data_IF_687245610386
#
_entry.id   IF_687245610386
#
_cell.length_a   1.000
_cell.length_b   1.000
_cell.length_c   1.000
_cell.angle_alpha   90.00
_cell.angle_beta   90.00
_cell.angle_gamma   90.00
#
_symmetry.space_group_name_H-M   'P 1'
#
loop_
_entity.id
_entity.type
_entity.pdbx_description
1 polymer ?
#
# COMPACT_ATOMS: atom_id res chain seq x y z
N UNK A 1 -0.49 25.03 11.61
CA UNK A 1 -0.46 24.19 11.31
C UNK A 1 -0.96 23.91 11.71
N UNK A 2 -0.93 23.36 11.91
CA UNK A 2 -0.90 22.82 12.30
C UNK A 2 -0.97 21.63 12.64
N UNK A 3 -0.17 21.31 13.51
CA UNK A 3 0.49 20.36 13.67
C UNK A 3 0.52 20.14 15.47
N UNK A 4 -0.60 20.88 15.63
CA UNK A 4 -1.23 20.68 17.09
C UNK A 4 -2.18 19.87 17.17
N UNK A 5 -2.90 19.44 16.01
CA UNK A 5 -3.99 17.88 16.25
C UNK A 5 -3.33 16.62 15.97
N UNK A 6 -1.83 16.84 15.48
CA UNK A 6 -1.48 15.79 15.29
C UNK A 6 -1.02 14.81 16.28
N UNK A 7 -1.54 13.50 16.59
CA UNK A 7 -1.30 12.55 17.62
C UNK A 7 -0.54 11.45 16.91
N UNK A 8 1.04 11.48 17.76
CA UNK A 8 1.85 10.76 17.37
C UNK A 8 1.72 9.11 17.01
N UNK A 9 0.51 8.87 17.56
CA UNK A 9 0.44 7.56 16.71
C UNK A 9 -0.54 7.18 15.80
N UNK A 10 -1.08 8.42 15.14
CA UNK A 10 -2.15 8.37 13.77
C UNK A 10 -0.96 9.09 12.75
N UNK A 11 -0.14 9.63 13.34
CA UNK A 11 0.93 10.06 12.54
C UNK A 11 2.04 8.80 11.97
N UNK A 12 2.35 7.96 12.62
CA UNK A 12 3.20 6.51 12.30
C UNK A 12 2.13 5.63 11.89
N UNK A 13 0.86 5.68 11.99
CA UNK A 13 0.12 4.68 11.23
C UNK A 13 0.04 5.05 10.08
N UNK A 14 -0.47 6.54 9.70
CA UNK A 14 -0.27 7.27 8.04
C UNK A 14 0.77 6.60 7.86
N UNK A 15 2.32 6.95 8.22
CA UNK A 15 3.42 6.59 7.57
C UNK A 15 3.57 5.32 7.23
N UNK A 16 3.23 4.43 7.66
CA UNK A 16 3.33 2.66 7.98
C UNK A 16 2.26 2.61 6.37
N UNK A 17 1.03 3.16 6.43
CA UNK A 17 0.09 2.81 5.34
C UNK A 17 0.90 3.46 4.16
N UNK A 18 1.48 4.65 3.83
CA UNK A 18 1.94 5.66 2.53
C UNK A 18 3.17 4.65 2.27
N UNK A 19 3.85 4.50 3.07
CA UNK A 19 5.36 3.51 3.00
C UNK A 19 4.63 2.17 1.99
N UNK A 20 3.56 1.42 2.31
CA UNK A 20 3.18 -0.07 2.12
C UNK A 20 2.49 0.79 0.83
N UNK A 21 2.18 1.70 0.57
CA UNK A 21 1.17 2.01 -0.79
C UNK A 21 2.22 2.43 -2.01
N UNK A 22 3.24 3.01 -1.25
CA UNK A 22 4.38 3.63 -2.13
C UNK A 22 5.16 1.85 -2.47
N UNK A 23 5.32 1.37 -1.85
CA UNK A 23 5.94 -0.04 -2.01
C UNK A 23 5.24 -0.71 -3.09
N UNK A 24 4.08 -0.56 -2.88
CA UNK A 24 3.03 -1.37 -3.82
C UNK A 24 3.07 -1.07 -4.92
N UNK A 25 2.89 0.68 -5.10
CA UNK A 25 2.81 0.69 -6.78
C UNK A 25 4.13 1.10 -7.06
N UNK A 26 5.40 1.02 -6.72
CA UNK A 26 7.13 0.67 -7.15
C UNK A 26 7.01 -0.80 -7.94
N UNK A 27 5.87 -1.98 -6.81
CA UNK A 27 5.67 -3.52 -7.48
C UNK A 27 5.02 -3.35 -9.09
N UNK A 28 3.74 -2.95 -8.91
CA UNK A 28 3.02 -3.43 -9.94
C UNK A 28 3.91 -2.08 -11.51
N UNK A 29 4.64 -0.86 -10.89
CA UNK A 29 5.38 -0.02 -11.86
C UNK A 29 6.17 -1.21 -12.63
N UNK A 30 7.07 -1.88 -11.96
CA UNK A 30 8.17 -2.93 -12.25
C UNK A 30 7.64 -4.17 -12.53
N UNK A 31 6.26 -4.84 -12.71
CA UNK A 31 5.72 -5.53 -13.55
C UNK A 31 5.07 -5.35 -14.65
N UNK A 32 4.76 -4.07 -14.90
CA UNK A 32 3.91 -3.34 -16.03
C UNK A 32 5.47 -3.45 -16.69
N UNK A 33 6.40 -3.16 -16.64
CA UNK A 33 7.64 -3.07 -17.38
C UNK A 33 7.99 -4.51 -17.77
N UNK A 34 7.75 -5.55 -16.95
CA UNK A 34 8.39 -6.94 -17.02
C UNK A 34 7.75 -7.91 -16.10
N UNK A 35 6.59 -8.51 -16.76
CA UNK A 35 5.93 -8.95 -16.42
C UNK A 35 6.11 -10.39 -15.33
N UNK A 36 6.78 -10.66 -16.12
CA UNK A 36 7.88 -12.14 -15.56
C UNK A 36 8.40 -11.87 -14.39
N UNK A 37 8.49 -10.44 -13.45
CA UNK A 37 10.05 -10.18 -13.14
C UNK A 37 8.98 -10.91 -11.52
N UNK A 38 9.94 -12.07 -10.93
CA UNK A 38 9.36 -12.85 -9.99
C UNK A 38 9.07 -12.01 -8.54
N UNK A 39 10.17 -11.42 -8.21
CA UNK A 39 10.62 -10.58 -7.15
C UNK A 39 9.69 -9.46 -6.87
N UNK A 40 9.09 -8.81 -8.38
CA UNK A 40 8.12 -7.61 -8.30
C UNK A 40 6.80 -8.53 -7.63
N UNK A 41 6.98 -9.38 -8.31
CA UNK A 41 5.01 -10.29 -8.05
C UNK A 41 5.61 -11.07 -6.81
N UNK A 42 6.44 -11.64 -6.18
CA UNK A 42 6.43 -11.43 -4.87
C UNK A 42 6.32 -10.46 -3.30
N UNK A 43 6.71 -9.30 -3.99
CA UNK A 43 6.78 -8.15 -2.92
C UNK A 43 5.18 -7.93 -3.52
N UNK A 44 4.81 -7.77 -4.55
CA UNK A 44 3.24 -7.32 -4.22
C UNK A 44 2.24 -8.30 -3.93
N UNK A 45 2.42 -9.60 -3.83
CA UNK A 45 2.06 -10.26 -3.49
C UNK A 45 1.84 -10.23 -1.30
N UNK A 46 2.84 -9.98 -1.32
CA UNK A 46 3.63 -10.16 -0.32
C UNK A 46 2.73 -8.78 1.08
N UNK A 47 2.54 -7.80 -0.48
CA UNK A 47 2.08 -6.14 0.11
C UNK A 47 0.16 -6.50 0.50
N UNK A 48 -0.12 -7.42 -0.61
CA UNK A 48 -1.19 -7.61 -0.88
C UNK A 48 -1.69 -8.05 0.54
N UNK A 49 -1.10 -9.01 1.21
CA UNK A 49 -1.48 -10.24 2.51
C UNK A 49 -1.73 -8.51 3.42
N UNK A 50 -0.33 -7.97 3.35
CA UNK A 50 -0.21 -6.75 4.59
C UNK A 50 -2.00 -5.73 4.33
N UNK A 51 -2.03 -5.48 3.38
CA UNK A 51 -3.44 -4.57 3.11
C UNK A 51 -4.52 -5.60 3.70
N UNK A 52 -4.60 -7.01 3.37
CA UNK A 52 -5.64 -7.68 3.85
C UNK A 52 -5.64 -7.94 5.15
N UNK A 53 -4.41 -7.71 6.19
CA UNK A 53 -4.39 -8.21 7.67
C UNK A 53 -5.46 -7.18 8.96
N UNK A 54 -5.48 -8.07 9.71
CA UNK A 54 -6.19 -7.43 11.08
C UNK A 54 -5.15 -5.81 11.22
N UNK A 55 -3.80 -6.31 10.96
CA UNK A 55 -2.98 -4.87 11.48
C UNK A 55 -3.45 -3.68 10.66
N UNK A 56 -3.24 -3.87 9.28
CA UNK A 56 -3.78 -2.81 8.39
C UNK A 56 -5.40 -2.56 8.41
N UNK A 57 -6.45 -2.67 9.11
CA UNK A 57 -7.35 -2.58 9.58
C UNK A 57 -7.48 -1.66 10.54
N UNK A 58 -6.29 -1.78 12.08
CA UNK A 58 -5.99 -1.55 12.93
C UNK A 58 -5.30 0.27 12.40
N UNK A 59 -4.57 0.10 11.48
CA UNK A 59 -3.89 1.45 10.89
C UNK A 59 -4.89 2.54 10.23
N UNK A 60 -5.59 1.71 9.68
CA UNK A 60 -6.92 2.57 8.60
C UNK A 60 -7.84 2.23 8.63
N UNK A 61 -8.92 2.92 8.17
CA UNK A 61 -10.38 2.34 7.73
C UNK A 61 -10.34 2.16 6.41
N UNK A 62 -9.19 2.61 5.43
CA UNK A 62 -9.80 2.33 4.18
C UNK A 62 -9.48 0.93 3.77
N UNK A 63 -10.56 0.40 2.51
CA UNK A 63 -11.02 -0.90 2.61
C UNK A 63 -9.52 -1.37 1.85
N UNK A 64 -9.56 -2.31 1.93
CA UNK A 64 -8.31 -3.18 1.47
C UNK A 64 -8.16 -3.30 -0.36
N UNK A 65 -9.55 -4.17 -0.33
CA UNK A 65 -9.67 -4.13 -1.75
C UNK A 65 -9.95 -3.16 -2.78
N UNK A 66 -10.95 -1.68 -1.82
CA UNK A 66 -10.88 -0.67 -2.91
C UNK A 66 -9.57 -0.33 -3.07
N UNK A 67 -8.41 -0.03 -2.28
CA UNK A 67 -7.42 0.62 -2.53
C UNK A 67 -6.44 0.12 -3.49
N UNK A 68 -6.46 -2.01 -3.12
CA UNK A 68 -6.16 -2.54 -4.54
C UNK A 68 -6.42 -2.34 -5.62
N UNK A 69 -7.40 -2.45 -6.00
CA UNK A 69 -8.20 -1.83 -7.21
C UNK A 69 -7.90 -0.85 -7.88
N UNK A 70 -7.79 0.18 -7.37
CA UNK A 70 -7.04 1.71 -7.27
C UNK A 70 -6.30 1.80 -7.50
N UNK A 71 -5.16 0.86 -7.20
CA UNK A 71 -3.75 1.08 -7.97
C UNK A 71 -3.54 0.32 -8.98
N UNK A 72 -3.97 -1.10 -9.07
CA UNK A 72 -3.94 -1.88 -10.74
C UNK A 72 -4.46 -0.45 -11.55
N UNK A 73 -5.97 -0.11 -11.16
CA UNK A 73 -5.85 0.46 -12.65
C UNK A 73 -4.71 2.01 -12.71
N UNK A 74 -4.25 2.66 -11.44
CA UNK A 74 -3.20 3.78 -11.74
C UNK A 74 -2.30 3.18 -12.95
N UNK A 75 -1.70 1.98 -12.55
CA UNK A 75 -0.68 1.49 -13.20
C UNK A 75 -0.85 0.69 -14.51
N UNK A 76 -2.15 0.01 -14.14
CA UNK A 76 -2.25 -1.08 -15.42
C UNK A 76 -3.51 -0.32 -16.76
N UNK A 77 -4.13 0.62 -15.80
CA UNK A 77 -5.00 1.58 -17.07
C UNK A 77 -6.50 0.72 -16.40
#
# INVERSE_FOLDING_TARGET
MRSENQDPYQNLANAIVLSAVKDYRDALKRLKKKPNNKLAADERDDIERFFRSGYFAILTEIDPEYLIDRMNKEVFG
#
